data_IF_933593492685
#
_entry.id   IF_933593492685
#
_cell.length_a   1.000
_cell.length_b   1.000
_cell.length_c   1.000
_cell.angle_alpha   90.00
_cell.angle_beta   90.00
_cell.angle_gamma   90.00
#
_symmetry.space_group_name_H-M   'P 1'
#
loop_
_entity.id
_entity.type
_entity.pdbx_description
1 polymer ?
#
# COMPACT_ATOMS: atom_id res chain seq x y z
N UNK A 1 1.39 0.26 32.87
CA UNK A 1 0.93 -0.74 32.37
C UNK A 1 1.69 -2.15 32.58
N UNK A 2 0.88 -2.22 32.21
CA UNK A 2 1.39 -3.75 31.85
C UNK A 2 1.97 -4.16 30.33
N UNK A 3 2.61 -5.72 31.32
CA UNK A 3 3.44 -5.73 29.73
C UNK A 3 3.16 -6.10 28.59
N UNK A 4 1.64 -6.85 28.63
CA UNK A 4 0.66 -7.14 27.64
C UNK A 4 0.54 -5.88 26.73
N UNK A 5 0.59 -4.67 27.59
CA UNK A 5 -0.21 -3.94 27.22
C UNK A 5 0.46 -2.79 26.55
N UNK A 6 1.98 -2.82 26.83
CA UNK A 6 3.04 -2.39 25.83
C UNK A 6 3.27 -2.71 24.52
N UNK A 7 3.25 -4.09 24.56
CA UNK A 7 3.61 -5.24 23.62
C UNK A 7 2.23 -4.74 22.48
N UNK A 8 0.66 -4.76 22.95
CA UNK A 8 0.03 -4.21 21.80
C UNK A 8 0.09 -2.80 21.52
N UNK A 9 0.59 -2.25 22.14
CA UNK A 9 0.89 -0.87 21.91
C UNK A 9 2.54 -0.14 20.96
N UNK A 10 2.92 -1.38 21.03
CA UNK A 10 4.53 -1.75 20.31
C UNK A 10 3.96 -2.06 18.71
N UNK A 11 3.21 -2.41 18.55
CA UNK A 11 2.61 -3.84 17.62
C UNK A 11 1.74 -2.97 16.99
N UNK A 12 0.56 -2.03 17.13
CA UNK A 12 0.37 -0.85 16.77
C UNK A 12 0.40 -0.09 15.66
N UNK A 13 2.16 0.56 17.15
CA UNK A 13 2.75 1.77 16.15
C UNK A 13 3.54 1.26 15.09
N UNK A 14 4.58 -0.11 15.01
CA UNK A 14 5.10 -0.81 13.92
C UNK A 14 4.35 -0.97 12.89
N UNK A 15 3.07 -1.46 13.07
CA UNK A 15 2.10 -1.51 11.75
C UNK A 15 1.24 -0.28 11.07
N UNK A 16 1.51 0.92 11.89
CA UNK A 16 0.98 2.17 11.42
C UNK A 16 2.30 2.77 10.51
N UNK A 17 3.46 2.47 11.19
CA UNK A 17 4.39 2.80 10.28
C UNK A 17 4.96 2.51 9.05
N UNK A 18 4.03 1.12 8.69
CA UNK A 18 4.82 0.46 7.62
C UNK A 18 6.28 -0.18 6.95
N UNK A 19 6.64 -0.03 6.16
CA UNK A 19 7.81 -0.21 5.75
C UNK A 19 9.02 0.77 6.07
N UNK A 20 8.41 2.36 6.22
CA UNK A 20 9.29 3.11 7.14
C UNK A 20 9.89 2.35 9.21
N UNK A 21 9.21 2.14 9.11
CA UNK A 21 9.68 1.35 10.50
C UNK A 21 9.55 2.63 11.28
N UNK A 22 10.05 2.10 12.60
CA UNK A 22 10.35 3.06 14.18
C UNK A 22 11.71 2.85 14.46
N UNK A 23 11.95 3.75 14.72
CA UNK A 23 13.71 3.96 15.69
C UNK A 23 13.06 3.12 16.86
N UNK A 24 14.29 2.63 17.74
CA UNK A 24 14.26 2.47 19.13
C UNK A 24 13.62 3.46 19.75
N UNK A 25 14.65 4.88 19.98
CA UNK A 25 14.43 5.93 20.51
C UNK A 25 12.94 6.54 20.59
N UNK A 26 12.15 6.57 19.14
CA UNK A 26 10.78 6.57 18.67
C UNK A 26 9.82 5.94 19.71
N UNK A 27 9.72 4.83 19.90
CA UNK A 27 9.09 3.70 20.46
C UNK A 27 9.61 4.41 21.64
N UNK A 28 10.37 4.30 22.38
CA UNK A 28 10.93 4.70 24.12
C UNK A 28 10.05 6.48 24.01
N UNK A 29 10.26 7.62 23.13
CA UNK A 29 9.85 8.92 23.19
C UNK A 29 8.19 8.59 23.32
N UNK A 30 7.38 7.60 22.12
CA UNK A 30 6.21 7.63 22.64
C UNK A 30 5.29 6.67 23.70
N UNK A 31 5.92 5.83 24.34
CA UNK A 31 5.78 5.20 25.30
C UNK A 31 6.50 5.63 26.50
N UNK A 32 6.78 6.58 26.75
CA UNK A 32 7.52 7.58 27.60
C UNK A 32 8.40 6.57 29.06
N UNK A 33 9.23 5.76 28.14
CA UNK A 33 10.14 4.37 28.71
C UNK A 33 11.70 5.05 28.45
N UNK A 34 12.53 3.88 28.99
CA UNK A 34 13.97 4.06 28.94
C UNK A 34 13.92 2.96 27.70
N UNK A 35 14.91 2.98 26.90
CA UNK A 35 15.53 2.56 25.83
C UNK A 35 15.54 1.08 25.51
N UNK A 36 16.51 0.88 27.12
CA UNK A 36 16.44 -0.39 27.35
C UNK A 36 15.29 -1.32 27.49
N UNK A 37 14.29 -1.04 28.23
CA UNK A 37 12.56 -1.72 28.30
C UNK A 37 12.41 -1.57 26.97
N UNK A 38 12.32 -0.92 26.51
CA UNK A 38 11.76 -0.65 24.88
C UNK A 38 12.25 -2.18 24.12
N UNK A 39 13.71 -1.81 24.20
CA UNK A 39 14.09 -2.96 23.78
C UNK A 39 14.18 -4.40 24.34
N UNK A 40 13.81 -4.41 25.54
CA UNK A 40 12.92 -5.80 25.89
C UNK A 40 12.01 -6.19 25.29
N UNK A 41 11.09 -5.15 25.38
CA UNK A 41 9.26 -5.11 25.40
C UNK A 41 9.90 -5.50 23.52
N UNK A 42 10.33 -4.95 22.79
CA UNK A 42 10.60 -5.41 21.36
C UNK A 42 10.95 -6.62 20.98
N UNK A 43 12.04 -7.24 21.81
CA UNK A 43 12.76 -8.73 21.28
C UNK A 43 11.59 -9.38 21.87
N UNK A 44 10.42 -9.56 22.93
CA UNK A 44 9.68 -10.49 23.39
C UNK A 44 8.56 -10.87 22.41
N UNK A 45 8.03 -9.07 21.60
CA UNK A 45 7.17 -9.17 20.59
C UNK A 45 7.71 -9.82 19.53
N UNK A 46 8.85 -9.68 19.05
CA UNK A 46 9.45 -10.62 17.95
C UNK A 46 9.41 -11.86 18.53
N UNK A 47 10.29 -12.46 19.47
CA UNK A 47 9.94 -13.77 19.85
C UNK A 47 7.95 -14.47 19.55
N UNK A 48 7.24 -13.67 19.92
CA UNK A 48 5.77 -13.90 19.81
C UNK A 48 5.58 -14.08 18.33
N UNK A 49 6.32 -13.00 17.41
CA UNK A 49 5.78 -13.33 16.32
C UNK A 49 6.61 -14.88 15.22
N UNK A 50 7.76 -15.30 16.28
CA UNK A 50 9.07 -16.17 15.78
C UNK A 50 7.97 -17.46 15.54
N UNK A 51 6.96 -17.70 17.10
CA UNK A 51 6.53 -18.68 17.17
C UNK A 51 5.07 -19.18 15.93
N UNK A 52 5.15 -20.90 15.74
CA UNK A 52 4.37 -20.96 14.82
C UNK A 52 3.14 -20.65 15.00
N UNK A 53 2.34 -20.50 13.57
CA UNK A 53 1.49 -19.63 13.15
C UNK A 53 1.29 -18.29 12.68
N UNK A 54 1.77 -17.22 12.78
CA UNK A 54 2.12 -16.04 12.70
C UNK A 54 2.41 -15.81 10.98
N UNK A 55 2.07 -15.08 10.04
CA UNK A 55 2.63 -14.99 9.26
C UNK A 55 3.30 -13.47 8.67
N UNK A 56 3.31 -12.58 10.13
CA UNK A 56 4.05 -11.71 9.82
C UNK A 56 5.43 -12.01 10.96
N UNK A 57 6.75 -11.19 11.07
CA UNK A 57 8.00 -11.08 11.66
C UNK A 57 8.46 -9.74 12.16
N UNK A 58 8.68 -9.58 12.71
CA UNK A 58 9.26 -8.36 13.48
C UNK A 58 11.03 -8.67 13.33
N UNK A 59 11.11 -7.07 11.95
CA UNK A 59 12.59 -7.73 11.65
C UNK A 59 13.42 -5.84 12.13
N UNK A 60 14.53 -5.76 11.96
CA UNK A 60 15.63 -4.71 12.04
C UNK A 60 16.40 -4.15 11.02
N UNK A 61 16.00 -3.26 10.37
CA UNK A 61 16.59 -3.14 9.15
C UNK A 61 17.29 -1.62 9.23
N UNK A 62 18.89 -1.22 9.10
CA UNK A 62 19.42 0.12 9.28
C UNK A 62 19.16 0.77 10.31
N UNK A 63 18.94 0.04 11.97
CA UNK A 63 18.28 0.65 12.63
C UNK A 63 16.95 1.47 12.90
N UNK A 64 16.12 0.62 12.15
CA UNK A 64 14.92 0.41 12.35
C UNK A 64 14.00 -0.77 12.27
N UNK A 65 13.03 -0.92 13.33
CA UNK A 65 12.44 -1.82 13.62
C UNK A 65 10.89 -1.83 12.74
N UNK A 66 10.41 -2.72 12.04
CA UNK A 66 9.57 -2.71 11.26
C UNK A 66 8.36 -4.16 11.31
N UNK A 67 7.67 -4.30 10.88
CA UNK A 67 6.38 -5.55 10.65
C UNK A 67 6.71 -6.04 9.00
N UNK A 68 7.27 -7.21 9.21
CA UNK A 68 7.46 -7.69 7.87
C UNK A 68 7.10 -8.87 7.36
N UNK A 69 6.18 -9.71 6.45
CA UNK A 69 5.79 -10.73 6.11
C UNK A 69 6.80 -12.02 5.97
N UNK A 70 6.92 -13.04 6.50
CA UNK A 70 7.55 -14.00 6.45
C UNK A 70 8.02 -15.05 5.33
N UNK A 71 9.17 -15.36 5.29
CA UNK A 71 10.11 -15.78 3.91
C UNK A 71 9.18 -16.55 3.25
N UNK A 72 8.75 -17.48 3.83
CA UNK A 72 7.82 -18.75 3.80
C UNK A 72 6.85 -18.55 2.79
N UNK A 73 6.09 -17.30 3.39
CA UNK A 73 4.68 -16.87 2.32
C UNK A 73 5.66 -16.40 1.34
N UNK A 74 6.18 -15.97 1.04
CA UNK A 74 6.46 -15.35 -0.40
C UNK A 74 5.89 -15.85 -1.98
N UNK A 75 5.76 -17.45 -1.80
CA UNK A 75 4.99 -17.83 -2.78
C UNK A 75 3.64 -17.04 -3.19
N UNK A 76 2.78 -17.17 -2.05
CA UNK A 76 1.43 -17.07 -1.65
C UNK A 76 1.53 -15.25 -2.42
N UNK A 77 2.13 -14.69 -1.74
CA UNK A 77 2.54 -13.12 -1.69
C UNK A 77 2.20 -12.95 -3.31
N UNK A 78 3.42 -13.86 -3.93
CA UNK A 78 3.80 -13.27 -5.36
C UNK A 78 2.24 -13.68 -6.15
N UNK A 79 1.21 -14.62 -5.56
CA UNK A 79 0.10 -14.73 -6.14
C UNK A 79 -1.25 -14.17 -6.06
N UNK A 80 -0.88 -13.15 -4.78
CA UNK A 80 -1.83 -12.02 -4.45
C UNK A 80 -1.08 -10.99 -5.71
N UNK A 81 -0.04 -10.94 -5.60
CA UNK A 81 0.28 -9.30 -7.05
C UNK A 81 -0.11 -10.01 -7.85
N UNK A 82 -0.04 -11.27 -8.54
CA UNK A 82 0.11 -11.51 -10.02
C UNK A 82 -1.51 -12.34 -10.00
N UNK A 83 -2.14 -12.24 -8.84
CA UNK A 83 -3.62 -12.54 -9.21
C UNK A 83 -3.60 -11.51 -10.13
N UNK A 84 -5.02 -11.91 -11.08
CA UNK A 84 -5.49 -10.37 -12.05
C UNK A 84 -6.41 -10.03 -11.42
N UNK A 85 -5.84 -8.55 -10.99
CA UNK A 85 -6.28 -7.56 -11.09
C UNK A 85 -6.15 -7.06 -12.28
N UNK A 86 -6.14 -8.14 -13.52
CA UNK A 86 -5.91 -8.23 -14.78
C UNK A 86 -7.61 -6.95 -15.46
N UNK A 87 -7.32 -5.78 -14.83
CA UNK A 87 -7.94 -4.46 -15.43
C UNK A 87 -7.04 -4.35 -16.82
N UNK A 88 -7.30 -5.34 -17.77
CA UNK A 88 -6.98 -5.17 -18.80
C UNK A 88 -8.08 -3.97 -19.29
N UNK A 89 -7.65 -2.71 -19.97
CA UNK A 89 -8.63 -2.16 -20.38
C UNK A 89 -9.81 -2.97 -21.26
N UNK A 90 -10.99 -2.08 -20.16
CA UNK A 90 -12.09 -3.00 -21.41
C UNK A 90 -11.86 -2.25 -22.67
N UNK A 91 -12.71 -2.85 -24.08
CA UNK A 91 -12.35 -2.69 -25.01
C UNK A 91 -12.84 -1.06 -25.13
N UNK A 92 -14.13 -0.46 -24.77
CA UNK A 92 -14.46 1.04 -24.17
C UNK A 92 -13.66 2.11 -23.45
N UNK A 93 -12.46 1.23 -22.57
CA UNK A 93 -11.27 2.28 -22.28
C UNK A 93 -10.16 2.04 -23.14
N UNK A 94 -10.02 1.80 -23.86
CA UNK A 94 -9.25 1.01 -25.27
C UNK A 94 -9.62 2.32 -25.93
N UNK A 95 -10.38 1.96 -26.73
CA UNK A 95 -11.34 2.73 -27.87
C UNK A 95 -10.66 4.72 -26.98
N UNK A 96 -11.76 4.92 -26.49
CA UNK A 96 -11.34 5.66 -25.35
C UNK A 96 -10.00 6.94 -25.03
N UNK A 97 -9.38 5.53 -25.16
CA UNK A 97 -7.73 6.39 -24.98
C UNK A 97 -7.27 6.20 -26.04
N UNK A 98 -7.31 5.54 -27.02
CA UNK A 98 -7.17 5.74 -28.24
C UNK A 98 -7.14 7.20 -29.11
N UNK A 99 -8.64 7.68 -28.91
CA UNK A 99 -8.88 8.88 -29.19
C UNK A 99 -7.80 9.91 -28.62
N UNK A 100 -7.95 9.85 -27.33
CA UNK A 100 -7.47 11.13 -26.89
C UNK A 100 -6.33 10.88 -27.09
N UNK A 101 -5.24 9.98 -27.41
CA UNK A 101 -3.46 9.79 -27.78
C UNK A 101 -3.61 10.38 -28.72
N UNK A 102 -4.25 10.17 -29.64
CA UNK A 102 -4.73 10.95 -31.36
C UNK A 102 -5.17 11.98 -31.33
N UNK A 103 -5.47 12.46 -30.72
CA UNK A 103 -6.70 14.23 -30.88
C UNK A 103 -6.60 14.92 -29.66
N UNK A 104 -5.75 14.32 -28.43
CA UNK A 104 -5.68 15.53 -27.47
C UNK A 104 -5.26 16.85 -28.15
N UNK A 105 -5.25 18.26 -27.63
CA UNK A 105 -6.52 18.17 -26.71
C UNK A 105 -7.87 18.16 -26.70
N UNK A 106 -8.53 17.08 -26.10
CA UNK A 106 -10.08 16.80 -26.61
C UNK A 106 -11.12 16.67 -25.54
N UNK A 107 -11.84 17.16 -25.54
CA UNK A 107 -12.91 17.46 -24.46
C UNK A 107 -14.08 16.29 -24.03
N UNK A 108 -14.71 16.03 -23.19
CA UNK A 108 -15.34 14.55 -22.91
C UNK A 108 -16.64 14.84 -23.73
N UNK A 109 -17.18 15.90 -24.01
CA UNK A 109 -18.14 16.01 -25.23
C UNK A 109 -17.65 15.43 -26.90
N UNK A 110 -16.55 15.78 -27.04
CA UNK A 110 -16.19 15.68 -28.69
C UNK A 110 -15.73 14.09 -28.75
N UNK A 111 -15.41 13.65 -27.31
CA UNK A 111 -14.57 11.81 -27.65
C UNK A 111 -16.28 11.13 -27.71
N UNK A 112 -17.14 11.62 -26.89
CA UNK A 112 -18.63 11.00 -27.03
C UNK A 112 -19.20 11.32 -28.12
N UNK A 113 -19.15 12.35 -28.83
CA UNK A 113 -19.50 12.48 -30.17
C UNK A 113 -18.41 11.48 -30.84
N UNK A 114 -17.43 11.16 -31.12
CA UNK A 114 -16.66 10.11 -32.00
C UNK A 114 -17.00 8.77 -31.66
N UNK A 115 -17.16 8.65 -30.47
CA UNK A 115 -17.92 7.08 -29.89
C UNK A 115 -19.32 7.06 -30.33
N UNK A 116 -20.37 7.88 -30.78
CA UNK A 116 -21.53 7.61 -30.17
C UNK A 116 -22.09 7.46 -29.43
N UNK A 117 -21.05 7.14 -27.96
CA UNK A 117 -21.52 6.42 -26.79
C UNK A 117 -21.26 7.01 -25.08
N UNK A 118 -21.83 6.86 -24.21
CA UNK A 118 -21.46 8.03 -23.08
C UNK A 118 -20.00 6.98 -22.89
N UNK A 119 -19.01 8.01 -22.08
CA UNK A 119 -17.92 7.80 -21.83
C UNK A 119 -16.85 8.02 -20.96
N UNK A 120 -18.15 8.24 -19.65
CA UNK A 120 -17.68 8.90 -18.13
C UNK A 120 -17.03 7.81 -17.50
N UNK A 121 -17.58 5.99 -18.08
CA UNK A 121 -17.31 5.42 -16.92
C UNK A 121 -15.31 4.76 -17.49
N UNK A 122 -15.39 4.30 -18.99
CA UNK A 122 -14.12 4.64 -19.47
C UNK A 122 -12.82 6.11 -18.95
N UNK A 123 -13.52 7.14 -19.06
CA UNK A 123 -12.90 8.03 -18.85
C UNK A 123 -12.55 8.42 -17.23
N UNK A 124 -13.37 7.65 -16.28
CA UNK A 124 -12.71 7.54 -14.87
C UNK A 124 -11.57 6.27 -14.40
N UNK A 125 -11.84 5.20 -15.49
CA UNK A 125 -11.04 4.18 -15.06
C UNK A 125 -9.87 4.78 -16.02
N UNK A 126 -9.08 5.50 -17.05
CA UNK A 126 -8.50 5.97 -17.60
C UNK A 126 -7.42 6.96 -16.34
N UNK A 127 -8.15 7.88 -15.24
CA UNK A 127 -7.81 8.23 -14.63
C UNK A 127 -7.16 8.18 -13.56
N UNK A 128 -8.17 7.00 -13.02
CA UNK A 128 -7.83 6.17 -11.82
C UNK A 128 -6.50 5.57 -12.33
N UNK A 129 -6.31 5.23 -12.86
CA UNK A 129 -4.87 4.20 -13.66
C UNK A 129 -3.78 5.28 -14.16
N UNK A 130 -3.85 6.82 -14.28
CA UNK A 130 -2.90 7.66 -14.23
C UNK A 130 -2.65 7.66 -15.59
N UNK A 131 -3.17 7.52 -16.46
CA UNK A 131 -3.16 7.29 -18.08
C UNK A 131 -3.41 8.43 -18.83
N UNK A 132 -3.98 9.28 -18.48
CA UNK A 132 -4.54 10.69 -19.06
C UNK A 132 -5.08 11.73 -17.82
N UNK A 133 -4.95 12.72 -18.31
CA UNK A 133 -4.89 13.74 -17.32
C UNK A 133 -5.95 14.82 -17.65
N UNK A 134 -6.12 16.10 -17.09
CA UNK A 134 -6.63 17.07 -17.37
C UNK A 134 -6.18 18.17 -17.63
N UNK A 135 -6.05 18.77 -18.68
CA UNK A 135 -4.70 19.64 -19.41
C UNK A 135 -5.61 21.28 -19.35
N UNK A 136 -6.61 21.29 -19.53
CA UNK A 136 -7.38 22.67 -19.69
C UNK A 136 -8.83 22.47 -18.85
N UNK A 137 -9.23 23.74 -19.54
CA UNK A 137 -11.45 23.80 -19.39
C UNK A 137 -11.29 24.70 -20.65
N UNK A 138 -12.56 24.67 -21.14
CA UNK A 138 -13.33 25.38 -22.28
C UNK A 138 -14.54 26.34 -21.34
#
# INVERSE_FOLDING_TARGET
MEMNEYKAIVEGLLFAAGDEGLSLQQIAAVLEIEEEQAQAIIHMLKEEYEQQKRGIQLIELAGVFQLATKKEHAPYLKKLVESPSSTSLSQAALETLAIIAYRQPITRAEIEEIRGVKSDKPIQTLIAKALIKEVGRA
#
